data_IF_573973397382
#
_entry.id   IF_573973397382
#
_cell.length_a   1.000
_cell.length_b   1.000
_cell.length_c   1.000
_cell.angle_alpha   90.00
_cell.angle_beta   90.00
_cell.angle_gamma   90.00
#
_symmetry.space_group_name_H-M   'P 1'
#
loop_
_entity.id
_entity.type
_entity.pdbx_description
1 polymer ?
#
# COMPACT_ATOMS: atom_id res chain seq x y z
N UNK A 1 -10.99 9.62 -0.73
CA UNK A 1 -11.84 8.03 -0.91
C UNK A 1 -10.37 7.65 -1.50
N UNK A 2 -10.70 6.35 -1.97
CA UNK A 2 -9.51 5.41 -3.08
C UNK A 2 -9.56 6.03 -4.61
N UNK A 3 -10.95 5.91 -5.11
CA UNK A 3 -11.24 6.44 -5.90
C UNK A 3 -10.64 7.73 -6.50
N UNK A 4 -11.05 9.11 -5.52
CA UNK A 4 -10.59 10.02 -5.86
C UNK A 4 -9.38 10.61 -5.86
N UNK A 5 -8.68 9.52 -5.28
CA UNK A 5 -6.93 10.03 -5.58
C UNK A 5 -6.28 9.35 -7.03
N UNK A 6 -7.16 8.20 -7.21
CA UNK A 6 -7.00 7.70 -8.56
C UNK A 6 -7.19 8.66 -10.02
N UNK A 7 -8.47 9.06 -9.23
CA UNK A 7 -8.64 10.80 -10.25
C UNK A 7 -7.79 11.68 -10.06
N UNK A 8 -7.37 11.74 -9.05
CA UNK A 8 -5.97 13.03 -9.02
C UNK A 8 -4.80 12.52 -10.16
N UNK A 9 -4.79 11.10 -9.48
CA UNK A 9 -3.02 10.56 -10.40
C UNK A 9 -4.05 10.89 -11.98
N UNK A 10 -4.51 10.01 -12.31
CA UNK A 10 -5.28 10.35 -13.71
C UNK A 10 -5.01 11.55 -14.01
N UNK A 11 -5.52 12.49 -13.62
CA UNK A 11 -5.01 14.00 -13.82
C UNK A 11 -3.83 14.55 -13.99
N UNK A 12 -2.87 14.06 -13.40
CA UNK A 12 -1.68 14.61 -13.40
C UNK A 12 -1.29 13.70 -14.56
N UNK A 13 -1.64 12.83 -14.69
CA UNK A 13 -1.28 12.03 -16.15
C UNK A 13 -1.80 12.54 -17.54
N UNK A 14 -2.86 13.74 -17.23
CA UNK A 14 -3.70 14.04 -18.55
C UNK A 14 -4.69 13.65 -18.73
N UNK A 15 -5.03 12.41 -18.23
CA UNK A 15 -6.59 12.05 -18.45
C UNK A 15 -7.84 12.60 -17.74
N UNK A 16 -8.21 13.56 -17.68
CA UNK A 16 -9.31 14.49 -16.43
C UNK A 16 -10.06 13.71 -17.17
N UNK A 17 -10.84 13.35 -17.79
CA UNK A 17 -12.10 12.61 -18.09
C UNK A 17 -12.13 11.12 -18.57
N UNK A 18 -11.90 10.39 -17.55
CA UNK A 18 -12.16 8.54 -18.03
C UNK A 18 -13.22 8.53 -17.94
N UNK A 19 -13.74 7.75 -18.87
CA UNK A 19 -15.12 6.97 -18.75
C UNK A 19 -15.50 6.54 -17.82
N UNK A 20 -16.85 6.46 -17.44
CA UNK A 20 -16.99 6.11 -15.82
C UNK A 20 -17.16 4.73 -15.88
N UNK A 21 -17.24 3.87 -17.17
CA UNK A 21 -17.31 1.78 -16.93
C UNK A 21 -15.59 2.10 -16.75
N UNK A 22 -15.03 2.36 -17.47
CA UNK A 22 -13.73 1.66 -17.35
C UNK A 22 -13.08 2.25 -16.40
N UNK A 23 -13.23 3.74 -15.90
CA UNK A 23 -12.29 3.98 -14.15
C UNK A 23 -13.20 3.36 -13.39
N UNK A 24 -14.38 2.80 -13.53
CA UNK A 24 -14.98 1.84 -12.53
C UNK A 24 -14.48 0.19 -12.07
N UNK A 25 -14.15 -0.08 -13.49
CA UNK A 25 -13.65 -1.53 -13.54
C UNK A 25 -11.53 -1.42 -13.27
N UNK A 26 -11.33 -0.24 -13.54
CA UNK A 26 -9.93 0.17 -13.46
C UNK A 26 -9.98 -0.36 -11.47
N UNK A 27 -10.73 0.77 -10.72
CA UNK A 27 -10.95 0.68 -9.46
C UNK A 27 -11.15 -0.29 -8.83
N UNK A 28 -12.04 -1.48 -8.96
CA UNK A 28 -12.14 -2.89 -9.08
C UNK A 28 -11.33 -3.57 -9.19
N UNK A 29 -10.43 -3.40 -10.03
CA UNK A 29 -9.21 -4.28 -10.61
C UNK A 29 -8.41 -4.05 -9.21
N UNK A 30 -8.04 -2.79 -9.05
CA UNK A 30 -6.72 -1.88 -8.24
C UNK A 30 -7.28 -2.45 -6.71
N UNK A 31 -8.69 -3.36 -6.23
CA UNK A 31 -8.92 -3.48 -5.03
C UNK A 31 -7.98 -4.45 -4.18
N UNK A 32 -7.68 -4.01 -3.08
CA UNK A 32 -6.74 -5.04 -2.35
C UNK A 32 -6.66 -6.26 -2.51
N UNK A 33 -8.26 -7.07 -2.61
CA UNK A 33 -8.55 -8.35 -2.13
C UNK A 33 -8.50 -8.89 -3.92
N UNK A 34 -9.00 -7.92 -4.50
CA UNK A 34 -8.66 -8.40 -6.18
C UNK A 34 -6.88 -8.60 -6.24
N UNK A 35 -5.98 -8.07 -5.68
CA UNK A 35 -4.69 -8.15 -6.04
C UNK A 35 -4.28 -9.48 -5.62
N UNK A 36 -4.68 -9.28 -4.28
CA UNK A 36 -4.35 -10.95 -3.56
C UNK A 36 -4.97 -11.75 -4.28
N UNK A 37 -6.00 -12.01 -4.77
CA UNK A 37 -6.60 -12.90 -5.44
C UNK A 37 -5.84 -13.36 -6.77
N UNK A 38 -5.29 -12.29 -7.42
CA UNK A 38 -4.46 -12.15 -8.60
C UNK A 38 -2.88 -12.77 -8.57
N UNK A 39 -2.25 -12.37 -7.01
CA UNK A 39 -0.98 -13.22 -7.26
C UNK A 39 -1.20 -14.65 -6.70
N UNK A 40 -2.37 -14.95 -5.54
CA UNK A 40 -2.75 -16.36 -5.11
C UNK A 40 -2.77 -17.29 -6.27
N UNK A 41 -3.23 -16.67 -7.76
CA UNK A 41 -3.85 -16.81 -8.74
C UNK A 41 -2.61 -17.59 -9.96
N UNK A 42 -1.47 -16.70 -9.79
CA UNK A 42 -0.38 -16.45 -10.12
C UNK A 42 -0.32 -15.76 -11.97
N UNK A 43 -1.48 -14.85 -11.63
CA UNK A 43 -1.66 -14.15 -13.06
C UNK A 43 -0.98 -13.06 -13.36
N UNK A 44 0.52 -13.09 -12.38
CA UNK A 44 1.48 -12.22 -13.01
C UNK A 44 3.15 -12.99 -13.58
N UNK A 45 2.75 -12.68 -14.60
CA UNK A 45 4.11 -13.50 -15.76
C UNK A 45 5.39 -13.26 -15.21
N UNK A 46 5.78 -13.08 -13.83
CA UNK A 46 7.27 -12.26 -13.27
C UNK A 46 7.32 -13.52 -12.34
N UNK A 47 8.40 -14.32 -12.41
CA UNK A 47 8.84 -15.10 -11.05
C UNK A 47 9.56 -14.12 -10.12
N UNK A 48 9.45 -13.13 -9.87
CA UNK A 48 10.36 -12.21 -8.74
C UNK A 48 8.97 -11.49 -8.02
N UNK A 49 7.35 -11.80 -9.27
CA UNK A 49 6.23 -12.02 -8.06
C UNK A 49 5.86 -12.81 -7.54
N UNK A 50 5.58 -14.07 -7.80
CA UNK A 50 5.10 -15.72 -7.13
C UNK A 50 5.63 -15.52 -5.68
N UNK A 51 5.30 -15.95 -5.12
CA UNK A 51 5.28 -16.23 -3.16
C UNK A 51 6.28 -17.25 -2.92
N UNK A 52 7.45 -16.50 -2.19
CA UNK A 52 8.29 -17.73 -1.49
C UNK A 52 7.65 -19.41 -1.57
N UNK A 53 7.18 -19.32 -0.69
CA UNK A 53 6.05 -20.72 -0.29
C UNK A 53 4.51 -20.04 -0.09
N UNK A 54 4.12 -20.59 -0.89
CA UNK A 54 2.63 -20.73 -1.23
C UNK A 54 1.58 -21.10 -0.05
N UNK A 55 2.03 -21.91 0.92
CA UNK A 55 1.37 -22.27 2.16
C UNK A 55 1.64 -20.91 3.39
N UNK A 56 2.89 -19.89 2.98
CA UNK A 56 2.78 -19.10 4.36
C UNK A 56 2.48 -17.97 3.56
N UNK A 57 1.31 -17.23 4.40
CA UNK A 57 0.33 -16.27 3.72
C UNK A 57 1.66 -14.81 3.93
N UNK A 58 2.77 -14.77 4.59
CA UNK A 58 3.57 -13.95 4.93
C UNK A 58 4.59 -14.14 3.34
N UNK A 59 4.71 -15.15 2.99
CA UNK A 59 5.64 -15.26 1.74
C UNK A 59 5.00 -14.64 0.41
N UNK A 60 3.81 -13.80 0.46
CA UNK A 60 3.29 -12.81 -0.58
C UNK A 60 3.60 -11.67 -0.35
N UNK A 61 3.55 -10.95 -1.42
CA UNK A 61 3.61 -9.41 -1.48
C UNK A 61 2.45 -8.75 -1.26
N UNK A 62 1.19 -9.12 -1.01
CA UNK A 62 -0.02 -8.97 -1.26
C UNK A 62 -0.94 -9.24 0.17
N UNK A 63 -0.14 -9.20 1.59
CA UNK A 63 0.04 -9.31 2.81
C UNK A 63 -1.37 -9.15 3.21
N UNK A 64 -1.81 -7.96 4.20
CA UNK A 64 -2.75 -7.28 4.41
C UNK A 64 -3.59 -6.45 4.47
N UNK A 65 -3.04 -5.50 3.43
CA UNK A 65 -3.48 -4.18 3.29
C UNK A 65 -3.58 -3.10 4.27
N UNK A 66 -3.09 -2.93 5.70
CA UNK A 66 -3.06 -2.43 7.07
C UNK A 66 -2.42 -1.54 7.19
N UNK A 67 -2.76 -0.19 7.12
CA UNK A 67 -2.02 1.06 7.33
C UNK A 67 -1.19 0.43 9.21
N UNK A 68 0.04 0.68 9.37
CA UNK A 68 0.34 0.86 10.83
C UNK A 68 0.27 -0.69 11.21
N UNK A 69 0.35 -1.93 10.23
CA UNK A 69 0.72 -3.20 10.83
C UNK A 69 2.34 -3.59 10.90
N UNK A 70 2.75 -2.67 11.25
CA UNK A 70 4.20 -3.02 12.19
C UNK A 70 3.88 -3.10 13.47
N UNK A 71 2.56 -2.27 13.72
CA UNK A 71 2.40 -2.48 15.24
C UNK A 71 2.68 -4.03 15.50
N UNK A 72 1.97 -4.77 14.90
CA UNK A 72 1.48 -6.82 15.26
C UNK A 72 2.81 -7.38 14.65
N UNK A 73 4.04 -6.37 14.90
CA UNK A 73 5.49 -7.24 14.71
C UNK A 73 6.65 -6.47 15.42
N UNK A 74 6.42 -5.91 15.66
CA UNK A 74 7.40 -4.71 16.39
C UNK A 74 7.26 -4.55 17.65
N UNK A 75 8.44 -5.22 18.63
CA UNK A 75 8.02 -4.49 19.97
C UNK A 75 8.03 -3.07 20.14
N UNK A 76 7.45 -2.52 21.78
CA UNK A 76 7.00 -1.42 22.04
C UNK A 76 8.51 -0.62 21.93
N UNK A 77 9.63 -1.43 22.33
CA UNK A 77 10.82 -0.70 22.46
C UNK A 77 11.55 -0.17 20.72
N UNK A 78 11.20 -1.53 20.12
CA UNK A 78 11.51 -1.13 18.21
C UNK A 78 10.66 0.08 18.19
N UNK A 79 9.35 0.11 18.28
CA UNK A 79 8.70 1.05 18.31
C UNK A 79 9.27 2.74 18.35
N UNK A 80 9.13 2.94 19.38
CA UNK A 80 9.72 4.26 20.40
C UNK A 80 11.03 4.36 20.00
N UNK A 81 12.39 3.12 19.45
CA UNK A 81 13.74 3.32 18.93
C UNK A 81 12.95 4.39 17.10
N UNK A 82 12.11 3.39 16.63
CA UNK A 82 11.98 3.98 15.41
C UNK A 82 11.48 5.35 15.53
N UNK A 83 10.60 5.71 15.94
CA UNK A 83 9.69 7.13 16.19
C UNK A 83 11.09 8.09 16.80
N UNK A 84 11.75 7.36 17.27
CA UNK A 84 13.04 8.27 17.66
C UNK A 84 14.35 8.58 16.40
N UNK A 85 14.48 7.55 15.84
CA UNK A 85 15.06 7.90 14.36
C UNK A 85 14.63 8.72 13.36
N UNK A 86 13.05 8.78 13.61
CA UNK A 86 12.29 9.67 12.67
C UNK A 86 12.86 11.01 12.94
N UNK A 87 13.15 11.10 13.89
CA UNK A 87 13.24 12.72 14.63
C UNK A 87 14.43 13.53 13.81
N UNK A 88 15.43 12.27 13.99
CA UNK A 88 16.93 12.91 13.12
C UNK A 88 16.76 12.75 11.36
N UNK A 89 15.81 12.75 11.08
CA UNK A 89 15.27 12.69 9.64
C UNK A 89 15.78 13.86 9.06
N UNK A 90 16.06 14.52 7.79
CA UNK A 90 15.83 15.73 7.12
C UNK A 90 14.51 16.15 7.26
N UNK A 91 14.00 17.03 8.09
CA UNK A 91 12.10 17.54 7.74
C UNK A 91 12.04 18.23 6.48
N UNK A 92 12.78 18.57 5.67
CA UNK A 92 12.55 19.14 4.24
C UNK A 92 11.62 18.31 3.31
N UNK A 93 11.79 16.79 4.15
CA UNK A 93 11.36 15.58 3.01
C UNK A 93 10.03 15.32 4.14
N UNK A 94 9.46 16.19 4.82
CA UNK A 94 8.19 15.87 5.80
C UNK A 94 8.11 14.51 7.14
N UNK A 95 9.15 14.18 7.10
CA UNK A 95 9.38 12.92 8.70
C UNK A 95 9.32 13.51 9.31
N UNK A 96 8.10 14.44 9.89
CA UNK A 96 7.99 14.71 11.43
C UNK A 96 6.84 13.77 11.77
N UNK A 97 6.65 13.80 12.98
CA UNK A 97 5.72 13.65 14.32
C UNK A 97 4.71 13.41 14.24
N UNK A 98 4.03 14.58 13.56
CA UNK A 98 2.51 15.06 12.92
C UNK A 98 2.00 14.64 11.88
N UNK A 99 2.64 13.27 12.03
CA UNK A 99 1.99 13.03 10.47
C UNK A 99 0.40 12.52 10.61
N UNK A 100 -0.58 12.90 9.56
CA UNK A 100 -1.65 12.67 9.77
C UNK A 100 -2.17 10.98 9.97
N UNK A 101 -1.47 9.92 9.81
CA UNK A 101 -1.93 8.86 10.08
C UNK A 101 -1.33 8.34 11.24
N UNK A 102 -0.98 9.40 12.26
CA UNK A 102 -1.11 8.58 13.89
C UNK A 102 -2.41 8.26 14.71
N UNK A 103 -3.13 8.58 13.92
CA UNK A 103 -5.02 8.97 14.62
C UNK A 103 -6.27 8.22 14.05
N UNK A 104 -6.19 6.64 13.54
CA UNK A 104 -6.43 5.77 13.72
C UNK A 104 -6.19 4.48 14.10
#
# INVERSE_FOLDING_TARGET
>A
SPAEYFRQILAVLGETAPDATIFEEALDFARFENMQKLEAAGAFDSEILRPGDVRDPESFKVRRGKVGGYRDYLSAEDQEYAAGALTALDPRFGYSSESPWRSH
#
